data_IF_011011872016
#
_entry.id   IF_011011872016
#
_cell.length_a   1.000
_cell.length_b   1.000
_cell.length_c   1.000
_cell.angle_alpha   90.00
_cell.angle_beta   90.00
_cell.angle_gamma   90.00
#
_symmetry.space_group_name_H-M   'P 1'
#
loop_
_entity.id
_entity.type
_entity.pdbx_description
1 polymer ?
#
# COMPACT_ATOMS: atom_id res chain seq x y z
N UNK A 1 3.53 -9.08 -14.81
CA UNK A 1 4.84 -8.78 -14.34
C UNK A 1 5.00 -9.34 -12.94
N UNK A 2 6.54 -9.76 -12.46
CA UNK A 2 6.58 -10.79 -11.83
C UNK A 2 6.23 -9.71 -10.16
N UNK A 3 6.56 -8.51 -10.03
CA UNK A 3 6.17 -7.55 -9.26
C UNK A 3 5.15 -7.30 -9.17
N UNK A 4 3.82 -7.09 -10.13
CA UNK A 4 2.69 -7.08 -10.02
C UNK A 4 2.32 -7.94 -9.65
N UNK A 5 2.52 -9.68 -9.92
CA UNK A 5 1.93 -10.69 -9.41
C UNK A 5 2.38 -10.79 -7.78
N UNK A 6 3.41 -10.11 -7.63
CA UNK A 6 3.75 -10.44 -5.53
C UNK A 6 2.56 -9.05 -5.30
N UNK A 7 2.26 -8.19 -5.95
CA UNK A 7 1.55 -7.00 -5.36
C UNK A 7 -0.11 -7.74 -5.39
N UNK A 8 -0.43 -8.50 -6.00
CA UNK A 8 -1.59 -9.48 -6.53
C UNK A 8 -1.66 -10.43 -5.90
N UNK A 9 -0.54 -10.84 -4.95
CA UNK A 9 -0.38 -12.06 -4.82
C UNK A 9 -1.01 -12.00 -2.84
N UNK A 10 -0.15 -10.74 -2.52
CA UNK A 10 -0.50 -9.77 -1.31
C UNK A 10 -1.89 -9.92 -1.01
N UNK A 11 -2.43 -9.02 -2.30
CA UNK A 11 -3.42 -8.34 -1.73
C UNK A 11 -4.65 -9.28 -1.79
N UNK A 12 -4.36 -10.50 -2.76
CA UNK A 12 -5.36 -11.56 -2.80
C UNK A 12 -5.25 -12.63 -0.89
N UNK A 13 -4.01 -12.43 -0.30
CA UNK A 13 -3.83 -12.83 0.86
C UNK A 13 -4.37 -12.21 1.67
N UNK A 14 -4.13 -10.77 1.69
CA UNK A 14 -5.14 -10.31 2.45
C UNK A 14 -6.47 -10.10 2.62
N UNK A 15 -7.33 -10.43 1.23
CA UNK A 15 -8.20 -10.54 1.19
C UNK A 15 -8.84 -11.85 1.39
N UNK A 16 -8.25 -13.18 1.65
CA UNK A 16 -8.76 -14.29 1.65
C UNK A 16 -9.72 -14.20 3.14
N UNK A 17 -10.78 -14.84 3.35
CA UNK A 17 -11.54 -15.48 4.37
C UNK A 17 -11.03 -16.10 5.90
N UNK A 18 -11.31 -15.51 6.86
CA UNK A 18 -10.58 -15.64 8.20
C UNK A 18 -11.63 -17.02 8.39
N UNK A 19 -11.20 -18.05 8.53
CA UNK A 19 -11.85 -19.62 9.12
C UNK A 19 -11.41 -19.81 10.54
N UNK A 20 -12.22 -20.66 11.04
CA UNK A 20 -12.44 -21.18 12.70
C UNK A 20 -11.22 -21.84 12.31
N UNK A 21 -10.74 -22.24 11.42
CA UNK A 21 -9.64 -23.39 11.93
C UNK A 21 -8.17 -22.55 11.82
N UNK A 22 -7.89 -21.25 11.34
CA UNK A 22 -7.23 -20.40 11.36
C UNK A 22 -6.47 -19.89 12.94
N UNK A 23 -5.45 -20.57 12.55
CA UNK A 23 -4.33 -20.14 13.89
C UNK A 23 -4.35 -18.80 14.17
N UNK A 24 -4.91 -18.52 15.09
CA UNK A 24 -5.16 -17.44 16.08
C UNK A 24 -6.88 -16.48 15.89
N UNK A 25 -7.84 -17.38 15.33
CA UNK A 25 -9.05 -17.05 15.39
C UNK A 25 -9.72 -16.50 16.64
N UNK A 26 -9.52 -17.41 17.56
CA UNK A 26 -9.72 -16.66 19.04
C UNK A 26 -9.67 -15.72 19.30
N UNK A 27 -8.05 -15.17 19.08
CA UNK A 27 -7.27 -14.09 19.28
C UNK A 27 -8.32 -12.91 18.27
N UNK A 28 -8.02 -13.08 17.17
CA UNK A 28 -9.30 -12.10 15.79
C UNK A 28 -10.40 -11.68 16.60
N UNK A 29 -11.16 -12.76 16.67
CA UNK A 29 -12.32 -12.60 17.19
C UNK A 29 -12.19 -12.04 18.75
N UNK A 30 -11.39 -11.74 19.97
CA UNK A 30 -11.32 -11.23 20.60
C UNK A 30 -11.04 -9.49 20.55
N UNK A 31 -10.09 -9.44 20.03
CA UNK A 31 -9.87 -8.15 19.50
C UNK A 31 -10.98 -7.03 19.11
N UNK A 32 -11.95 -7.74 17.47
CA UNK A 32 -13.07 -7.49 17.31
C UNK A 32 -14.26 -7.48 18.31
N UNK A 33 -14.13 -8.28 19.58
CA UNK A 33 -15.22 -7.92 19.96
C UNK A 33 -15.28 -7.15 21.29
N UNK A 34 -14.02 -6.90 21.21
CA UNK A 34 -13.41 -6.25 22.55
C UNK A 34 -13.00 -4.58 22.32
N UNK A 35 -13.07 -4.41 21.37
CA UNK A 35 -11.91 -2.92 20.67
C UNK A 35 -13.27 -2.97 19.63
N UNK A 36 -12.83 -2.58 18.87
CA UNK A 36 -14.08 -2.74 17.94
C UNK A 36 -15.24 -3.05 17.58
N UNK A 37 -16.15 -3.67 18.41
CA UNK A 37 -17.08 -4.06 18.95
C UNK A 37 -18.56 -2.79 18.29
N UNK A 38 -17.87 -1.25 19.60
CA UNK A 38 -19.12 -0.14 19.25
C UNK A 38 -18.69 0.16 17.46
N UNK A 39 -18.34 -0.39 16.65
CA UNK A 39 -17.86 0.16 15.04
C UNK A 39 -18.41 -0.83 14.06
N UNK A 40 -18.90 -1.95 14.83
CA UNK A 40 -19.35 -3.70 13.91
C UNK A 40 -20.65 -3.35 14.36
N UNK A 41 -20.95 -2.67 12.68
CA UNK A 41 -22.74 -3.09 12.34
C UNK A 41 -23.57 -3.89 11.88
N UNK A 42 -22.45 -4.25 10.94
CA UNK A 42 -22.50 -5.34 9.89
C UNK A 42 -22.05 -6.90 10.25
N UNK A 43 -21.86 -7.88 9.30
CA UNK A 43 -21.28 -8.80 9.02
C UNK A 43 -20.11 -8.74 8.35
N UNK A 44 -20.48 -7.61 7.35
CA UNK A 44 -19.06 -7.61 6.64
C UNK A 44 -18.06 -6.53 7.67
N UNK A 45 -18.49 -5.88 8.85
CA UNK A 45 -17.66 -4.82 9.11
C UNK A 45 -16.98 -6.25 10.14
N UNK A 46 -17.40 -7.10 10.60
CA UNK A 46 -17.01 -8.40 11.05
C UNK A 46 -15.89 -8.68 10.59
N UNK A 47 -16.24 -9.35 8.87
CA UNK A 47 -15.17 -9.84 8.50
C UNK A 47 -13.70 -9.16 8.07
N UNK A 48 -14.45 -7.44 7.41
CA UNK A 48 -13.18 -6.61 7.57
C UNK A 48 -12.34 -6.42 9.08
N UNK A 49 -12.79 -6.60 9.75
CA UNK A 49 -12.07 -6.50 11.51
C UNK A 49 -11.13 -7.68 11.51
N UNK A 50 -11.59 -9.03 11.66
CA UNK A 50 -11.23 -9.97 11.32
C UNK A 50 -10.32 -10.42 10.70
N UNK A 51 -10.12 -10.26 9.41
CA UNK A 51 -9.00 -10.20 8.22
C UNK A 51 -7.93 -8.99 8.79
N UNK A 52 -8.42 -7.76 9.44
CA UNK A 52 -7.56 -6.70 9.05
C UNK A 52 -6.67 -6.87 10.27
N UNK A 53 -6.83 -7.50 11.67
CA UNK A 53 -5.96 -7.96 12.60
C UNK A 53 -5.73 -9.43 12.37
N UNK A 54 -5.83 -9.89 11.44
CA UNK A 54 -4.53 -11.28 11.22
C UNK A 54 -3.78 -10.58 10.34
N UNK A 55 -3.97 -9.56 9.47
CA UNK A 55 -3.63 -9.03 8.37
C UNK A 55 -2.54 -8.35 9.03
N UNK A 56 -2.31 -7.92 10.15
CA UNK A 56 -1.16 -7.21 10.97
C UNK A 56 -0.49 -7.75 11.85
N UNK A 57 -0.73 -9.41 11.51
CA UNK A 57 0.53 -10.89 11.93
C UNK A 57 0.75 -10.54 13.33
N UNK A 58 0.01 -10.38 13.75
CA UNK A 58 0.32 -9.45 15.51
C UNK A 58 -0.27 -10.96 16.18
N UNK A 59 -1.14 -11.93 16.14
CA UNK A 59 -1.75 -12.46 17.17
C UNK A 59 -2.14 -14.18 16.85
N UNK A 60 -0.79 -14.21 16.03
CA UNK A 60 -0.61 -15.97 15.11
C UNK A 60 0.52 -16.13 14.99
N UNK A 61 0.89 -17.54 15.65
CA UNK A 61 2.05 -17.97 16.07
C UNK A 61 2.46 -18.05 14.28
N UNK A 62 1.87 -18.38 13.34
CA UNK A 62 2.10 -18.76 12.60
C UNK A 62 3.31 -17.71 11.59
N UNK A 63 4.37 -18.02 10.93
CA UNK A 63 5.48 -17.12 10.53
C UNK A 63 4.88 -16.56 9.62
N UNK A 64 4.27 -17.42 8.72
CA UNK A 64 3.16 -16.86 7.38
C UNK A 64 3.01 -15.21 6.73
N UNK A 65 2.57 -14.96 8.15
CA UNK A 65 1.26 -13.41 8.38
C UNK A 65 2.72 -12.45 9.15
N UNK A 66 3.45 -13.10 9.80
CA UNK A 66 4.75 -12.47 10.38
C UNK A 66 5.69 -11.79 10.03
N UNK A 67 5.82 -12.31 9.23
CA UNK A 67 7.06 -12.00 7.61
C UNK A 67 6.54 -11.13 6.78
N UNK A 68 5.53 -10.41 7.03
CA UNK A 68 5.30 -8.53 6.36
C UNK A 68 6.91 -8.27 6.03
N UNK A 69 7.06 -7.34 4.52
CA UNK A 69 8.09 -7.11 4.49
C UNK A 69 7.26 -5.21 4.44
N UNK A 70 8.22 -4.55 4.87
CA UNK A 70 8.16 -3.24 4.77
C UNK A 70 7.06 -2.68 3.34
N UNK A 71 7.33 -2.64 2.64
CA UNK A 71 6.74 -2.99 1.45
C UNK A 71 5.32 -3.54 0.84
N UNK A 72 4.83 -4.48 2.48
CA UNK A 72 3.40 -4.91 2.20
C UNK A 72 2.27 -4.21 2.79
N UNK A 73 3.43 -3.43 3.67
CA UNK A 73 2.50 -2.27 3.95
C UNK A 73 1.51 -1.38 3.17
N UNK A 74 2.04 -1.17 2.16
CA UNK A 74 1.43 0.04 1.12
C UNK A 74 0.07 -0.83 0.35
N UNK A 75 0.78 -2.03 0.30
CA UNK A 75 -0.49 -3.18 -0.42
C UNK A 75 -1.39 -3.37 0.67
N UNK A 76 -1.49 -3.61 2.10
CA UNK A 76 -2.38 -3.82 3.27
C UNK A 76 -3.02 -2.13 2.61
N UNK A 77 -2.58 -1.07 3.21
CA UNK A 77 -3.24 -0.06 2.96
C UNK A 77 -4.59 0.08 1.78
N UNK A 78 -3.82 -0.33 0.38
CA UNK A 78 -4.79 -0.13 -0.67
C UNK A 78 -6.00 -1.31 -0.14
N UNK A 79 -6.01 -2.67 0.38
CA UNK A 79 -7.00 -3.46 0.52
C UNK A 79 -7.53 -2.46 1.58
N UNK A 80 -6.98 -1.73 2.26
CA UNK A 80 -8.07 -1.40 3.78
C UNK A 80 -8.85 -0.18 3.14
N UNK A 81 -8.37 0.58 2.04
CA UNK A 81 -9.27 1.67 1.09
C UNK A 81 -10.18 0.93 0.48
N UNK A 82 -10.07 -0.10 -0.50
CA UNK A 82 -10.75 -0.52 -1.43
C UNK A 82 -12.09 -1.09 0.04
N UNK A 83 -11.26 -1.94 0.97
CA UNK A 83 -12.61 -2.91 1.63
C UNK A 83 -13.61 -1.40 2.49
N UNK A 84 -12.79 -0.28 2.74
CA UNK A 84 -13.70 0.57 3.57
C UNK A 84 -14.29 1.11 2.52
N UNK A 85 -14.00 1.48 1.48
CA UNK A 85 -14.98 1.78 0.10
C UNK A 85 -16.28 0.71 -0.16
N UNK A 86 -15.90 0.15 -0.41
CA UNK A 86 -17.14 -1.10 -0.75
C UNK A 86 -17.92 -1.47 0.41
N UNK A 87 -17.20 -1.61 1.62
CA UNK A 87 -18.02 -2.07 2.91
C UNK A 87 -18.47 -0.93 3.66
N UNK A 88 -18.26 0.47 3.21
CA UNK A 88 -18.58 1.19 4.05
C UNK A 88 -18.03 1.35 5.08
N UNK A 89 -16.82 0.64 5.89
CA UNK A 89 -16.36 0.57 7.38
C UNK A 89 -15.98 2.01 7.40
N UNK A 90 -16.53 2.31 8.63
CA UNK A 90 -16.29 3.83 9.86
C UNK A 90 -14.77 3.75 10.13
N UNK A 91 -14.52 4.65 9.93
CA UNK A 91 -12.67 4.94 9.82
C UNK A 91 -12.47 4.37 11.61
N UNK A 92 -13.68 4.65 12.69
CA UNK A 92 -12.92 4.78 13.98
C UNK A 92 -13.33 2.78 14.45
N UNK A 93 -13.22 2.35 13.33
CA UNK A 93 -13.15 0.64 13.60
C UNK A 93 -11.56 -0.08 13.26
N UNK A 94 -11.14 1.09 12.12
CA UNK A 94 -9.76 0.66 11.78
C UNK A 94 -8.92 1.43 12.93
N UNK A 95 -9.22 2.76 13.43
CA UNK A 95 -8.96 3.39 14.28
C UNK A 95 -8.32 2.26 15.49
N UNK A 96 -9.40 1.51 16.12
CA UNK A 96 -10.12 1.24 16.77
C UNK A 96 -8.75 -0.39 17.20
N UNK A 97 -8.59 -0.61 16.24
CA UNK A 97 -7.76 -1.68 15.53
C UNK A 97 -6.38 -1.32 15.78
N UNK A 98 -5.91 -0.38 15.18
CA UNK A 98 -4.93 0.05 15.37
C UNK A 98 -3.89 0.80 16.57
N UNK A 99 -5.18 1.74 17.30
CA UNK A 99 -4.81 2.15 18.26
C UNK A 99 -4.81 1.47 19.86
N UNK A 100 -5.26 -0.18 19.85
CA UNK A 100 -5.38 -1.19 20.82
C UNK A 100 -3.91 -1.36 21.36
N UNK A 101 -3.13 -0.44 21.69
CA UNK A 101 -1.79 -0.49 21.84
C UNK A 101 -0.98 -1.30 20.67
N UNK A 102 -0.41 -0.38 19.91
CA UNK A 102 0.94 -0.82 18.86
C UNK A 102 2.29 -1.11 19.37
N UNK A 103 2.45 -1.46 20.83
CA UNK A 103 3.58 -1.53 21.29
C UNK A 103 4.31 -2.81 22.32
N UNK A 104 3.39 -2.85 22.95
CA UNK A 104 3.88 -3.89 24.63
C UNK A 104 3.49 -4.83 24.44
N UNK A 105 2.80 -5.88 24.10
CA UNK A 105 1.98 -7.31 24.13
C UNK A 105 1.30 -7.50 22.85
N UNK A 106 1.82 -7.22 21.67
CA UNK A 106 1.58 -8.75 20.69
C UNK A 106 1.95 -10.18 21.19
N UNK A 107 0.70 -10.94 21.10
CA UNK A 107 0.92 -12.34 21.61
C UNK A 107 2.59 -12.45 21.78
N UNK A 108 3.54 -13.27 22.42
CA UNK A 108 4.38 -13.57 22.49
C UNK A 108 5.72 -12.40 21.93
N UNK A 109 5.91 -10.81 22.02
CA UNK A 109 6.97 -10.17 21.81
C UNK A 109 7.17 -9.64 20.64
N UNK A 110 6.26 -10.58 19.65
CA UNK A 110 5.79 -9.23 18.31
C UNK A 110 5.77 -7.97 18.11
N UNK A 111 6.05 -7.55 17.39
CA UNK A 111 5.68 -6.05 16.79
C UNK A 111 4.73 -6.01 15.35
N UNK A 112 3.58 -5.27 15.34
CA UNK A 112 2.99 -5.25 13.61
C UNK A 112 4.15 -4.60 13.22
N UNK A 113 4.25 -4.50 11.71
CA UNK A 113 5.16 -3.66 11.12
C UNK A 113 4.86 -2.96 10.49
N UNK A 114 3.31 -3.10 9.92
CA UNK A 114 3.11 -1.61 8.95
C UNK A 114 2.04 -1.33 10.53
N UNK A 115 2.40 0.22 10.31
CA UNK A 115 2.25 1.26 11.79
C UNK A 115 1.10 2.45 11.12
N UNK A 116 0.19 1.94 11.82
CA UNK A 116 -0.96 3.67 11.51
C UNK A 116 -0.32 4.80 11.83
N UNK A 117 -0.18 5.19 10.92
CA UNK A 117 0.05 6.77 10.69
C UNK A 117 -1.19 7.20 10.26
N UNK A 118 -1.66 7.47 10.99
CA UNK A 118 -3.18 8.94 10.40
C UNK A 118 -3.43 8.11 9.29
N UNK A 119 -4.08 7.11 8.97
CA UNK A 119 -4.75 6.55 7.82
C UNK A 119 -3.89 7.34 6.42
N UNK A 120 -3.11 6.71 5.96
CA UNK A 120 -2.63 6.71 4.29
C UNK A 120 -3.28 7.04 3.67
N UNK A 121 -4.74 6.93 3.99
CA UNK A 121 -5.79 7.19 2.81
C UNK A 121 -5.91 8.51 2.98
N UNK A 122 -6.00 9.20 4.28
CA UNK A 122 -6.64 10.37 4.82
C UNK A 122 -5.35 11.64 4.66
N UNK A 123 -4.20 10.78 4.89
CA UNK A 123 -2.93 11.58 4.68
C UNK A 123 -2.78 12.37 2.73
N UNK A 124 -2.72 11.38 2.28
CA UNK A 124 -2.86 12.21 0.75
C UNK A 124 -4.05 12.40 0.09
N UNK A 125 -4.20 13.34 -0.84
CA UNK A 125 -4.86 13.33 -2.07
C UNK A 125 -5.58 12.93 -2.75
N UNK A 126 -5.20 11.88 -3.31
CA UNK A 126 -5.81 10.64 -4.09
C UNK A 126 -4.56 9.66 -3.92
N UNK A 127 -4.63 9.00 -2.61
CA UNK A 127 -4.24 8.06 -2.29
C UNK A 127 -3.79 7.30 -3.28
N UNK A 128 -4.73 5.89 -4.12
CA UNK A 128 -4.65 5.41 -4.87
C UNK A 128 -3.63 5.53 -5.54
N UNK A 129 -3.41 6.83 -5.69
CA UNK A 129 -2.86 7.04 -7.07
C UNK A 129 -1.32 7.25 -6.21
N UNK A 130 -1.07 7.55 -4.87
CA UNK A 130 0.32 7.29 -4.00
C UNK A 130 0.77 5.56 -3.72
N UNK A 131 -0.17 4.88 -3.90
CA UNK A 131 -0.15 3.67 -3.56
C UNK A 131 0.85 3.11 -5.23
N UNK A 132 0.02 3.40 -6.22
CA UNK A 132 0.58 3.27 -7.52
C UNK A 132 2.26 3.63 -7.59
N UNK A 133 2.26 5.09 -7.06
CA UNK A 133 3.86 5.76 -7.28
C UNK A 133 4.74 4.94 -6.54
N UNK A 134 4.52 4.71 -4.95
CA UNK A 134 5.36 3.99 -4.40
C UNK A 134 5.51 2.49 -4.89
N UNK A 135 3.99 1.68 -5.31
CA UNK A 135 4.68 0.26 -6.22
C UNK A 135 6.02 0.26 -6.74
N UNK A 136 5.70 1.58 -7.95
CA UNK A 136 7.07 1.91 -9.14
C UNK A 136 8.36 2.32 -8.20
N UNK A 137 7.76 2.38 -7.27
CA UNK A 137 9.49 3.09 -6.68
C UNK A 137 10.39 1.78 -6.08
N UNK A 138 9.80 1.21 -5.25
CA UNK A 138 9.87 0.03 -4.75
C UNK A 138 10.32 -1.04 -5.51
N UNK A 139 9.84 -1.01 -6.65
CA UNK A 139 10.52 -2.38 -7.62
C UNK A 139 10.94 -1.47 -8.38
N UNK A 140 11.59 -0.29 -8.37
CA UNK A 140 12.56 0.32 -9.36
C UNK A 140 13.64 -0.58 -9.89
N UNK A 141 14.15 -1.28 -9.31
CA UNK A 141 14.97 -2.13 -10.07
C UNK A 141 15.03 -3.41 -10.67
N UNK A 142 14.02 -3.78 -10.31
CA UNK A 142 12.96 -5.09 -10.95
C UNK A 142 12.53 -4.36 -12.39
N UNK A 143 11.92 -3.32 -11.90
CA UNK A 143 11.59 -2.52 -13.42
C UNK A 143 12.69 -2.37 -14.64
N UNK A 144 13.89 -2.15 -14.17
CA UNK A 144 14.92 -1.76 -14.85
C UNK A 144 15.40 -2.70 -15.09
N UNK A 145 15.94 -4.01 -14.43
CA UNK A 145 16.19 -4.87 -14.74
C UNK A 145 15.34 -5.86 -16.06
N UNK A 146 14.36 -5.77 -16.08
CA UNK A 146 13.13 -6.36 -16.78
C UNK A 146 13.64 -5.67 -18.50
N UNK A 147 13.51 -4.20 -18.19
CA UNK A 147 12.93 -3.39 -19.41
C UNK A 147 15.18 -3.72 -20.48
N UNK A 148 15.98 -3.93 -19.61
CA UNK A 148 16.73 -4.07 -19.76
C UNK A 148 17.10 -5.60 -20.73
N UNK A 149 16.28 -6.15 -20.24
CA UNK A 149 16.31 -7.47 -20.99
C UNK A 149 15.38 -7.66 -22.47
N UNK A 150 16.11 -9.10 -23.13
CA UNK A 150 15.81 -9.07 -24.94
C UNK A 150 14.19 -9.37 -24.95
N UNK A 151 13.23 -9.33 -24.16
CA UNK A 151 12.02 -9.49 -23.81
C UNK A 151 11.08 -8.76 -24.32
N UNK A 152 10.49 -8.51 -25.70
CA UNK A 152 9.90 -7.16 -26.35
C UNK A 152 8.83 -7.68 -25.43
N UNK A 153 8.03 -8.28 -25.42
CA UNK A 153 6.51 -8.53 -25.26
C UNK A 153 6.58 -7.72 -23.90
N UNK A 154 7.60 -8.28 -23.13
CA UNK A 154 7.26 -7.91 -21.59
C UNK A 154 7.89 -6.57 -21.75
N UNK A 155 8.72 -5.62 -22.36
CA UNK A 155 8.87 -4.56 -22.25
C UNK A 155 8.14 -3.65 -22.96
N UNK A 156 7.41 -4.09 -23.69
CA UNK A 156 5.72 -2.90 -24.14
C UNK A 156 4.73 -2.40 -23.17
N UNK A 157 4.70 -3.80 -22.71
CA UNK A 157 3.62 -3.23 -21.39
C UNK A 157 4.37 -3.14 -20.12
N UNK A 158 5.55 -2.78 -20.06
CA UNK A 158 5.97 -2.14 -18.53
C UNK A 158 6.38 -0.67 -19.23
N UNK A 159 6.82 -0.51 -20.07
CA UNK A 159 6.70 0.67 -20.85
C UNK A 159 5.65 1.60 -20.26
N UNK A 160 4.34 0.64 -21.11
CA UNK A 160 3.04 1.31 -20.78
C UNK A 160 2.55 1.66 -19.49
N UNK A 161 3.26 0.30 -18.39
CA UNK A 161 3.17 0.91 -16.82
C UNK A 161 3.80 1.97 -15.93
N UNK A 162 5.21 2.05 -17.23
CA UNK A 162 6.06 3.29 -16.52
C UNK A 162 5.43 4.59 -16.99
N UNK A 163 4.83 4.90 -18.30
CA UNK A 163 4.30 5.88 -18.72
C UNK A 163 3.25 6.06 -17.86
N UNK A 164 2.31 5.51 -17.56
CA UNK A 164 1.07 5.60 -16.48
C UNK A 164 1.55 6.00 -15.33
N UNK A 165 2.47 5.72 -14.78
CA UNK A 165 2.44 5.96 -13.29
C UNK A 165 3.49 7.79 -13.63
N UNK A 166 4.35 8.07 -14.85
CA UNK A 166 4.53 9.44 -15.38
C UNK A 166 3.60 10.33 -15.35
N UNK A 167 2.29 9.74 -16.07
CA UNK A 167 0.92 10.74 -16.42
C UNK A 167 0.18 10.67 -14.89
N UNK A 168 0.47 9.73 -14.17
CA UNK A 168 -0.23 9.64 -12.89
C UNK A 168 0.37 11.19 -11.97
N UNK A 169 2.00 10.74 -11.99
CA UNK A 169 3.07 11.86 -11.67
C UNK A 169 2.43 13.18 -11.79
N UNK A 170 2.68 13.18 -13.02
CA UNK A 170 2.17 15.14 -13.73
C UNK A 170 0.81 15.90 -13.34
N UNK A 171 0.14 15.13 -13.67
CA UNK A 171 -1.42 15.31 -13.22
C UNK A 171 -1.89 15.16 -11.35
N UNK A 172 -1.07 14.96 -10.95
CA UNK A 172 -0.64 15.04 -9.22
C UNK A 172 -0.21 15.96 -9.04
N UNK A 173 1.46 16.62 -9.54
CA UNK A 173 1.68 17.37 -9.22
C UNK A 173 1.81 19.01 -9.28
N UNK A 174 1.02 18.64 -10.91
CA UNK A 174 0.52 20.12 -11.10
C UNK A 174 -0.85 20.17 -10.48
N UNK A 175 -1.69 19.48 -10.24
CA UNK A 175 -3.02 19.62 -9.62
C UNK A 175 -3.01 20.35 -7.87
N UNK A 176 -2.04 19.61 -6.86
CA UNK A 176 -1.68 19.35 -5.85
C UNK A 176 -0.15 20.33 -5.23
N UNK A 177 0.49 20.50 -5.80
CA UNK A 177 2.38 20.80 -5.63
C UNK A 177 2.19 21.83 -6.38
N UNK A 178 1.84 22.62 -7.83
CA UNK A 178 2.28 23.76 -8.07
C UNK A 178 1.36 24.40 -8.34
N UNK A 179 0.44 24.35 -7.74
CA UNK A 179 -1.21 25.16 -7.83
C UNK A 179 -1.39 25.43 -6.18
N UNK A 180 -0.90 24.95 -5.15
CA UNK A 180 -1.35 25.49 -4.04
C UNK A 180 -0.46 25.73 -3.32
N UNK A 181 -0.84 26.82 -2.07
CA UNK A 181 -0.39 27.03 -1.35
C UNK A 181 0.04 25.67 -0.36
N UNK A 182 1.11 25.76 0.15
CA UNK A 182 2.00 24.78 1.43
C UNK A 182 1.39 24.78 2.92
N UNK A 183 -0.05 25.35 2.75
CA UNK A 183 -0.84 25.55 4.50
C UNK A 183 -1.66 24.38 4.88
N UNK A 184 -1.81 23.34 3.61
CA UNK A 184 -2.54 21.92 4.09
C UNK A 184 -1.18 21.19 4.42
N UNK A 185 -1.96 19.78 5.53
CA UNK A 185 -1.15 18.84 5.62
C UNK A 185 -0.74 17.31 4.80
N UNK A 186 -2.04 17.58 4.20
CA UNK A 186 -2.31 16.71 3.24
C UNK A 186 -1.41 16.61 1.93
N UNK A 187 -1.66 18.17 1.14
CA UNK A 187 -1.05 18.31 0.47
C UNK A 187 0.50 18.46 0.41
N UNK A 188 1.56 18.92 0.82
CA UNK A 188 2.43 19.12 1.89
C UNK A 188 3.01 17.29 1.61
N UNK A 189 2.24 16.13 2.17
CA UNK A 189 2.61 15.06 2.50
C UNK A 189 2.72 14.38 0.83
N UNK A 190 1.35 14.45 0.15
CA UNK A 190 1.42 13.86 -1.17
C UNK A 190 2.09 14.56 -2.09
N UNK A 191 2.92 16.31 -2.20
CA UNK A 191 3.97 16.35 -2.73
C UNK A 191 5.33 15.79 -2.39
N UNK A 192 5.31 15.59 -0.83
CA UNK A 192 6.81 14.76 -0.26
C UNK A 192 7.01 13.65 -1.47
N UNK A 193 5.76 13.02 -1.24
CA UNK A 193 5.90 11.95 -2.46
C UNK A 193 6.21 12.00 -3.66
N UNK A 194 5.06 12.91 -4.24
CA UNK A 194 5.95 12.93 -5.61
C UNK A 194 7.10 13.18 -6.00
N UNK A 195 7.51 14.21 -4.97
CA UNK A 195 9.28 14.34 -4.90
C UNK A 195 10.19 13.32 -5.29
N UNK A 196 9.98 12.54 -4.08
CA UNK A 196 10.67 11.17 -3.94
C UNK A 196 10.27 10.19 -5.14
N UNK A 197 9.23 10.20 -5.61
CA UNK A 197 9.03 9.42 -6.98
C UNK A 197 9.90 10.52 -8.09
N UNK A 198 9.26 11.45 -8.30
CA UNK A 198 10.23 12.30 -9.59
C UNK A 198 11.89 12.21 -9.05
N UNK A 199 12.92 11.79 -8.13
CA UNK A 199 13.44 11.44 -7.70
C UNK A 199 14.27 10.52 -7.85
N UNK A 200 13.61 9.08 -7.62
CA UNK A 200 14.16 7.44 -7.92
C UNK A 200 13.66 7.68 -9.71
N UNK A 201 12.40 8.18 -9.90
CA UNK A 201 12.55 8.38 -11.77
C UNK A 201 13.95 9.02 -12.67
N UNK A 202 14.65 10.16 -11.78
CA UNK A 202 15.82 11.09 -12.35
C UNK A 202 16.93 10.34 -12.36
N UNK A 203 16.89 9.62 -10.89
CA UNK A 203 18.57 9.55 -10.37
C UNK A 203 18.85 7.79 -11.08
N UNK A 204 17.51 6.86 -11.18
CA UNK A 204 17.63 5.71 -11.54
C UNK A 204 16.92 5.18 -13.14
N UNK A 205 15.41 5.72 -12.97
CA UNK A 205 15.06 5.13 -14.19
C UNK A 205 15.85 5.41 -15.48
N UNK A 206 15.82 7.19 -15.77
CA UNK A 206 15.91 7.87 -16.26
C UNK A 206 17.27 7.24 -17.10
N UNK A 207 18.16 7.35 -16.11
CA UNK A 207 19.82 7.62 -15.86
C UNK A 207 20.27 6.15 -16.41
N UNK A 208 19.38 5.27 -15.84
CA UNK A 208 20.07 3.49 -16.41
C UNK A 208 19.54 2.82 -17.74
N UNK A 209 18.59 3.94 -18.44
CA UNK A 209 18.14 3.65 -19.70
C UNK A 209 17.89 4.62 -20.41
N UNK A 210 19.19 5.92 -20.22
CA UNK A 210 19.25 6.49 -20.85
C UNK A 210 19.54 6.80 -22.84
N UNK A 211 20.46 5.66 -23.00
CA UNK A 211 20.95 4.94 -24.01
C UNK A 211 19.79 4.24 -25.25
N UNK A 212 18.49 4.01 -24.40
CA UNK A 212 17.49 3.47 -24.82
C UNK A 212 16.14 4.59 -24.92
N UNK A 213 16.60 5.72 -26.14
CA UNK A 213 15.83 6.59 -26.18
C UNK A 213 14.24 6.26 -27.01
N UNK A 214 13.98 5.20 -27.12
CA UNK A 214 12.13 4.85 -27.35
C UNK A 214 11.56 4.65 -26.31
N UNK A 215 12.17 4.18 -24.65
CA UNK A 215 11.85 3.51 -23.62
C UNK A 215 11.67 4.36 -22.49
N UNK A 216 12.17 5.93 -22.48
CA UNK A 216 11.97 6.27 -21.07
C UNK A 216 11.05 7.58 -21.84
N UNK A 217 9.93 8.42 -21.24
CA UNK A 217 9.06 9.56 -21.08
C UNK A 217 9.76 10.42 -20.21
N UNK A 218 9.29 11.57 -20.64
CA UNK A 218 10.14 12.68 -20.43
C UNK A 218 9.32 13.03 -18.82
N UNK A 219 9.81 13.22 -17.63
CA UNK A 219 8.93 13.71 -16.15
C UNK A 219 8.89 14.74 -16.44
N UNK A 220 9.12 15.63 -17.34
CA UNK A 220 9.40 17.31 -17.17
C UNK A 220 8.69 17.70 -17.99
N UNK A 221 8.21 16.89 -19.06
CA UNK A 221 7.40 18.03 -20.31
C UNK A 221 6.14 17.98 -20.41
#
# INVERSE_FOLDING_TARGET
YPFLSRVWDTYNKFDKSVETTDEGYSNYVNVCETKAKNYIDTSNHKDFCMKLVRNLGCYSFDRTYSQLYDDDCIILYYWIYNSVKQHNINNKLITAIFYDNYSKACTYLRRAKCFYYDFYYDMFEEPVYMVFLEIFRDNIYTIINTLKSEDKETNDKLQEYACNCIHIYKKMNDKYCVKKHYDDQKSSLTCSILRAFKQTYDSYFARELYNKTHIIPDIDD
#
